data_IF_434717788188
#
_entry.id   IF_434717788188
#
_cell.length_a   1.000
_cell.length_b   1.000
_cell.length_c   1.000
_cell.angle_alpha   90.00
_cell.angle_beta   90.00
_cell.angle_gamma   90.00
#
_symmetry.space_group_name_H-M   'P 1'
#
loop_
_entity.id
_entity.type
_entity.pdbx_description
1 polymer ?
#
# COMPACT_ATOMS: atom_id res chain seq x y z
N UNK A 1 -7.71 6.51 -11.98
CA UNK A 1 -7.34 6.20 -11.13
C UNK A 1 -8.06 7.07 -9.73
N UNK A 2 -6.55 8.23 -9.75
CA UNK A 2 -7.17 9.62 -8.63
C UNK A 2 -8.54 10.28 -8.40
N UNK A 3 -8.92 10.26 -9.51
CA UNK A 3 -10.54 10.79 -9.00
C UNK A 3 -11.11 9.56 -8.24
N UNK A 4 -11.03 8.70 -8.85
CA UNK A 4 -11.66 7.42 -7.92
C UNK A 4 -11.37 7.29 -6.50
N UNK A 5 -10.03 7.64 -6.25
CA UNK A 5 -9.60 7.67 -4.60
C UNK A 5 -10.14 9.13 -3.98
N UNK A 6 -9.74 10.03 -4.36
CA UNK A 6 -10.27 11.40 -4.11
C UNK A 6 -12.09 10.93 -3.58
N UNK A 7 -12.56 11.25 -4.45
CA UNK A 7 -14.29 10.57 -4.48
C UNK A 7 -14.48 9.56 -3.38
N UNK A 8 -13.58 8.53 -3.49
CA UNK A 8 -13.58 7.07 -2.51
C UNK A 8 -13.90 7.69 -1.21
N UNK A 9 -12.21 8.33 -0.89
CA UNK A 9 -12.10 8.84 0.38
C UNK A 9 -12.97 10.21 1.61
N UNK A 10 -13.54 10.87 -0.02
CA UNK A 10 -14.36 12.22 0.49
C UNK A 10 -15.87 11.12 1.28
N UNK A 11 -16.41 10.27 0.48
CA UNK A 11 -17.53 9.49 0.64
C UNK A 11 -17.40 9.02 2.01
N UNK A 12 -15.92 8.13 2.36
CA UNK A 12 -15.51 7.13 3.60
C UNK A 12 -15.36 8.40 4.91
N UNK A 13 -15.10 9.81 4.41
CA UNK A 13 -14.97 10.35 5.04
C UNK A 13 -16.13 11.31 5.87
N UNK A 14 -16.76 11.68 4.93
CA UNK A 14 -18.88 12.17 5.09
C UNK A 14 -19.56 10.92 6.02
N UNK A 15 -19.09 9.48 5.64
CA UNK A 15 -19.29 8.49 5.96
C UNK A 15 -19.23 8.41 7.65
N UNK A 16 -17.85 8.41 7.75
CA UNK A 16 -17.60 8.54 9.08
C UNK A 16 -17.98 9.76 10.24
N UNK A 17 -18.55 10.47 9.65
CA UNK A 17 -18.73 11.78 9.89
C UNK A 17 -20.54 12.04 10.21
N UNK A 18 -21.08 10.44 9.65
CA UNK A 18 -22.53 10.36 9.62
C UNK A 18 -23.04 11.43 8.91
N UNK A 19 -22.99 12.07 7.62
CA UNK A 19 -23.23 12.83 7.33
C UNK A 19 -23.91 12.01 5.71
N UNK A 20 -22.95 10.58 5.17
CA UNK A 20 -23.27 10.19 3.79
C UNK A 20 -23.89 8.26 4.43
N UNK A 21 -24.74 7.92 3.48
CA UNK A 21 -24.84 6.17 3.69
C UNK A 21 -24.10 5.75 3.66
N UNK A 22 -23.01 4.50 5.00
CA UNK A 22 -22.43 3.84 4.68
C UNK A 22 -23.13 2.37 3.68
N UNK A 23 -24.18 2.09 3.49
CA UNK A 23 -24.32 1.36 2.92
C UNK A 23 -24.14 1.34 1.58
N UNK A 24 -24.29 2.21 1.17
CA UNK A 24 -23.78 2.42 -0.39
C UNK A 24 -22.64 2.06 -0.89
N UNK A 25 -21.55 2.81 -0.10
CA UNK A 25 -20.22 2.09 -0.16
C UNK A 25 -19.83 0.94 0.10
N UNK A 26 -20.47 0.25 1.32
CA UNK A 26 -20.31 -1.02 1.39
C UNK A 26 -20.88 -2.18 0.49
N UNK A 27 -22.15 -1.71 -0.46
CA UNK A 27 -22.10 -2.18 -1.72
C UNK A 27 -21.59 -2.36 -2.75
N UNK A 28 -20.48 -1.20 -3.04
CA UNK A 28 -19.48 -1.33 -3.83
C UNK A 28 -18.06 -2.02 -3.43
N UNK A 29 -18.06 -2.19 -2.10
CA UNK A 29 -16.85 -2.76 -1.62
C UNK A 29 -17.01 -4.17 -1.72
N UNK A 30 -18.46 -4.59 -1.24
CA UNK A 30 -18.56 -6.03 -1.50
C UNK A 30 -18.62 -6.83 -3.09
N UNK A 31 -19.64 -5.72 -3.74
CA UNK A 31 -19.76 -6.77 -5.05
C UNK A 31 -18.19 -6.32 -5.72
N UNK A 32 -16.90 -4.85 -5.47
CA UNK A 32 -15.69 -5.49 -5.54
C UNK A 32 -15.10 -6.55 -5.14
N UNK A 33 -15.22 -7.12 -3.72
CA UNK A 33 -14.79 -8.05 -3.17
C UNK A 33 -14.89 -9.08 -4.18
N UNK A 34 -16.51 -9.61 -4.08
CA UNK A 34 -16.84 -10.93 -4.74
C UNK A 34 -15.77 -10.92 -6.64
N UNK A 35 -16.32 -9.88 -6.98
CA UNK A 35 -15.39 -9.79 -8.65
C UNK A 35 -14.32 -9.63 -8.43
N UNK A 36 -12.82 -9.61 -7.67
CA UNK A 36 -12.00 -9.81 -7.26
C UNK A 36 -11.56 -11.06 -7.39
N UNK A 37 -12.46 -11.67 -6.19
CA UNK A 37 -12.22 -13.27 -5.74
C UNK A 37 -12.15 -14.00 -6.61
N UNK A 38 -13.84 -13.91 -7.26
CA UNK A 38 -14.44 -14.55 -8.84
C UNK A 38 -12.81 -14.89 -9.46
N UNK A 39 -12.10 -13.43 -9.99
CA UNK A 39 -10.92 -13.36 -11.02
C UNK A 39 -9.52 -14.07 -10.30
N UNK A 40 -9.34 -13.73 -9.21
CA UNK A 40 -8.36 -14.50 -8.90
C UNK A 40 -8.49 -15.90 -8.50
N UNK A 41 -9.69 -16.36 -8.27
CA UNK A 41 -10.04 -18.22 -7.90
C UNK A 41 -10.22 -18.50 -9.65
N UNK A 42 -10.63 -18.20 -10.25
CA UNK A 42 -11.12 -19.07 -11.24
C UNK A 42 -9.68 -18.86 -12.97
N UNK A 43 -9.00 -17.82 -12.42
CA UNK A 43 -8.05 -17.37 -13.91
C UNK A 43 -8.48 -17.25 -14.98
N UNK A 44 -9.71 -16.12 -14.54
CA UNK A 44 -10.34 -15.47 -16.13
C UNK A 44 -9.64 -14.24 -17.43
N UNK A 45 -9.25 -14.99 -18.33
CA UNK A 45 -8.55 -13.89 -19.09
C UNK A 45 -8.84 -12.66 -19.04
N UNK A 46 -8.60 -11.79 -18.87
CA UNK A 46 -8.62 -10.08 -18.51
C UNK A 46 -8.60 -9.41 -19.85
N UNK A 47 -9.25 -8.76 -20.33
CA UNK A 47 -9.26 -7.81 -21.54
C UNK A 47 -8.86 -6.42 -21.02
N UNK A 48 -8.75 -5.49 -21.84
CA UNK A 48 -8.46 -3.75 -20.88
C UNK A 48 -9.27 -3.34 -20.30
N UNK A 49 -10.60 -3.80 -20.58
CA UNK A 49 -11.73 -3.25 -20.06
C UNK A 49 -12.06 -3.55 -18.98
N UNK A 50 -11.74 -5.01 -18.67
CA UNK A 50 -12.07 -5.72 -17.08
C UNK A 50 -10.81 -5.35 -16.36
N UNK A 51 -9.95 -5.42 -17.05
CA UNK A 51 -8.57 -4.85 -16.06
C UNK A 51 -8.36 -3.64 -15.43
N UNK A 52 -9.15 -2.70 -16.27
CA UNK A 52 -9.48 -1.18 -15.74
C UNK A 52 -10.77 -0.95 -14.80
N UNK A 53 -10.98 -2.16 -14.63
CA UNK A 53 -12.57 -1.96 -13.80
C UNK A 53 -11.48 -2.85 -12.91
N UNK A 54 -11.47 -3.51 -12.78
CA UNK A 54 -10.83 -4.37 -11.39
C UNK A 54 -9.78 -3.63 -10.77
N UNK A 55 -8.80 -2.47 -11.40
CA UNK A 55 -8.11 -1.60 -10.68
C UNK A 55 -9.07 -0.42 -10.22
N UNK A 56 -10.17 -0.30 -10.74
CA UNK A 56 -10.90 0.67 -9.82
C UNK A 56 -12.10 0.05 -8.87
N UNK A 57 -11.97 -0.89 -8.72
CA UNK A 57 -12.56 -1.91 -7.56
C UNK A 57 -11.88 -2.39 -6.41
N UNK A 58 -10.26 -2.48 -6.83
CA UNK A 58 -9.73 -2.42 -6.07
C UNK A 58 -8.78 -1.22 -5.53
N UNK A 59 -8.98 -0.30 -5.84
CA UNK A 59 -8.57 1.28 -5.56
C UNK A 59 -10.27 1.95 -4.49
N UNK A 60 -11.10 0.99 -4.83
CA UNK A 60 -12.65 1.36 -3.90
C UNK A 60 -12.22 0.87 -2.50
N UNK A 61 -11.87 -0.37 -3.02
CA UNK A 61 -11.74 -1.49 -1.65
C UNK A 61 -10.88 -0.87 -0.82
N UNK A 62 -9.29 -0.84 -1.10
CA UNK A 62 -8.12 -0.38 -0.50
C UNK A 62 -8.61 1.05 0.16
N UNK A 63 -9.14 2.07 -0.45
CA UNK A 63 -9.29 3.25 0.10
C UNK A 63 -10.44 2.96 1.12
N UNK A 64 -11.30 2.14 0.99
CA UNK A 64 -12.48 2.04 2.11
C UNK A 64 -11.84 1.11 3.03
N UNK A 65 -10.84 0.38 3.43
CA UNK A 65 -10.61 -0.22 4.36
C UNK A 65 -9.67 0.48 5.08
N UNK A 66 -8.63 1.89 3.90
CA UNK A 66 -7.82 2.98 4.59
C UNK A 66 -8.44 3.94 5.74
N UNK A 67 -9.55 4.10 5.47
CA UNK A 67 -10.51 5.15 5.87
C UNK A 67 -11.94 4.78 6.74
N UNK A 68 -12.16 3.51 6.88
CA UNK A 68 -13.41 2.92 7.94
C UNK A 68 -13.23 1.58 8.03
N UNK A 69 -13.49 1.84 9.70
CA UNK A 69 -13.25 0.10 10.04
C UNK A 69 -14.46 -0.96 9.75
N UNK A 70 -14.35 -1.52 8.63
CA UNK A 70 -15.54 -2.67 8.00
C UNK A 70 -15.56 -3.55 8.55
N UNK A 71 -14.44 -3.96 9.70
CA UNK A 71 -13.99 -5.13 10.78
C UNK A 71 -15.58 -4.60 11.98
N UNK A 72 -15.47 -3.68 12.48
CA UNK A 72 -15.93 -3.11 13.60
C UNK A 72 -17.66 -2.76 13.07
N UNK A 73 -17.57 -2.22 12.10
CA UNK A 73 -18.90 -2.13 11.32
C UNK A 73 -19.78 -3.30 11.39
N UNK A 74 -19.32 -4.05 10.52
CA UNK A 74 -19.68 -5.67 10.03
C UNK A 74 -19.87 -6.17 12.08
N UNK A 75 -18.86 -6.21 12.91
CA UNK A 75 -19.69 -6.83 14.11
C UNK A 75 -20.52 -6.18 14.59
N UNK A 76 -20.50 -5.08 14.56
CA UNK A 76 -22.18 -4.13 14.82
C UNK A 76 -23.25 -4.58 14.31
N UNK A 77 -23.58 -5.45 13.52
CA UNK A 77 -24.28 -5.45 12.47
C UNK A 77 -24.72 -7.49 13.10
N UNK A 78 -23.83 -8.14 12.87
CA UNK A 78 -23.75 -9.18 13.74
C UNK A 78 -23.02 -9.72 15.40
N UNK A 79 -24.03 -10.29 15.79
CA UNK A 79 -23.29 -10.79 17.08
C UNK A 79 -23.05 -12.10 17.52
N UNK A 80 -21.82 -12.55 16.20
CA UNK A 80 -21.16 -13.29 16.43
C UNK A 80 -19.05 -13.19 16.03
N UNK A 81 -18.88 -13.22 17.61
CA UNK A 81 -17.23 -13.42 17.35
C UNK A 81 -17.30 -15.18 17.31
N UNK A 82 -16.32 -15.67 16.17
CA UNK A 82 -15.86 -16.47 16.44
C UNK A 82 -14.94 -17.00 14.80
N UNK A 83 -13.32 -16.68 14.97
CA UNK A 83 -12.44 -17.14 14.10
C UNK A 83 -12.91 -16.49 12.20
N UNK A 84 -12.79 -15.67 11.92
CA UNK A 84 -12.80 -14.93 10.90
C UNK A 84 -11.41 -14.02 10.42
N UNK A 85 -10.81 -14.15 9.70
CA UNK A 85 -9.88 -13.88 8.66
C UNK A 85 -9.87 -12.83 8.79
N UNK A 86 -9.72 -11.24 8.90
CA UNK A 86 -10.46 -9.98 9.00
C UNK A 86 -10.57 -9.72 7.63
N UNK A 87 -11.60 -9.00 7.11
CA UNK A 87 -11.95 -8.47 5.61
C UNK A 87 -10.71 -8.03 5.35
N UNK A 88 -9.94 -7.15 6.18
CA UNK A 88 -8.27 -6.76 5.36
C UNK A 88 -7.71 -7.16 5.19
N UNK A 89 -6.95 -8.58 5.79
CA UNK A 89 -6.33 -9.23 5.21
C UNK A 89 -6.84 -10.12 4.09
N UNK A 90 -8.39 -10.86 4.31
CA UNK A 90 -8.88 -11.12 2.84
C UNK A 90 -9.02 -10.39 1.59
N UNK A 91 -8.53 -8.96 1.58
CA UNK A 91 -8.94 -8.21 0.47
C UNK A 91 -7.32 -8.07 0.38
N UNK A 92 -6.51 -8.01 1.24
CA UNK A 92 -5.11 -7.79 1.31
C UNK A 92 -4.47 -8.96 0.55
N UNK A 93 -4.91 -10.15 1.05
CA UNK A 93 -4.46 -11.33 0.12
C UNK A 93 -4.96 -11.09 -1.68
N UNK A 94 -6.46 -10.93 -1.75
CA UNK A 94 -6.41 -11.04 -3.07
C UNK A 94 -6.02 -10.18 -4.20
N UNK A 95 -5.88 -9.02 -3.43
CA UNK A 95 -5.27 -7.98 -4.28
C UNK A 95 -3.09 -8.40 -4.64
N UNK A 96 -2.86 -8.85 -3.81
CA UNK A 96 -1.55 -9.41 -3.65
C UNK A 96 -1.45 -10.28 -4.66
N UNK A 97 -2.42 -11.38 -4.68
CA UNK A 97 -2.59 -12.26 -5.89
C UNK A 97 -2.76 -11.75 -7.13
N UNK A 98 -3.58 -10.90 -7.38
CA UNK A 98 -3.96 -9.98 -8.43
C UNK A 98 -2.70 -8.82 -8.84
N UNK A 99 -2.36 -8.75 -8.19
CA UNK A 99 -0.69 -7.91 -8.94
C UNK A 99 0.34 -9.46 -8.80
N UNK A 100 0.51 -10.09 -8.24
CA UNK A 100 1.58 -11.56 -8.34
C UNK A 100 1.33 -12.24 -9.83
N UNK A 101 -0.30 -12.42 -10.01
CA UNK A 101 -0.97 -13.79 -10.72
C UNK A 101 -1.50 -12.83 -12.02
N UNK A 102 -1.87 -11.61 -12.24
CA UNK A 102 -2.37 -10.79 -12.75
C UNK A 102 -1.94 -10.32 -14.15
N UNK A 103 -2.23 -9.52 -14.66
CA UNK A 103 -1.53 -9.15 -15.97
C UNK A 103 -0.61 -8.26 -16.10
N UNK A 104 0.91 -7.88 -16.41
CA UNK A 104 1.87 -7.08 -15.59
C UNK A 104 1.25 -5.31 -15.95
N UNK A 105 0.43 -5.20 -16.64
CA UNK A 105 -0.12 -3.54 -17.00
C UNK A 105 -0.34 -3.47 -15.95
N UNK A 106 -1.39 -4.27 -14.58
CA UNK A 106 -2.37 -3.57 -13.43
C UNK A 106 -0.98 -3.51 -12.41
N UNK A 107 -0.30 -4.14 -12.51
CA UNK A 107 0.91 -4.05 -11.55
C UNK A 107 1.25 -2.77 -11.08
N UNK A 108 1.26 -1.75 -11.62
CA UNK A 108 1.60 -0.53 -10.77
C UNK A 108 0.43 0.35 -10.48
N UNK A 109 -0.90 0.23 -11.04
CA UNK A 109 -1.69 0.56 -10.03
C UNK A 109 -2.40 -0.16 -8.96
N UNK A 110 -1.84 -1.90 -8.62
CA UNK A 110 -2.25 -2.27 -7.64
C UNK A 110 -1.45 -1.98 -6.49
N UNK A 111 0.12 -1.69 -7.14
CA UNK A 111 0.86 -1.19 -5.36
C UNK A 111 0.14 -0.05 -4.45
N UNK A 112 -0.36 1.03 -5.15
CA UNK A 112 -0.87 2.16 -3.91
C UNK A 112 -1.55 1.23 -3.46
N UNK A 113 -2.80 0.60 -3.96
CA UNK A 113 -3.40 -0.21 -3.26
C UNK A 113 -3.56 -0.80 -1.80
N UNK A 114 -2.31 -1.90 -1.59
CA UNK A 114 -1.76 -2.82 -1.27
C UNK A 114 -1.16 -1.68 -0.18
N UNK A 115 -0.55 -0.31 -0.36
CA UNK A 115 0.30 0.51 0.22
C UNK A 115 -1.18 1.38 1.34
N UNK A 116 -2.26 1.47 1.21
CA UNK A 116 -3.47 2.05 1.57
C UNK A 116 -3.82 1.42 2.37
N UNK A 117 -3.81 0.19 2.45
CA UNK A 117 -4.15 -1.31 3.19
C UNK A 117 -2.92 -1.31 4.40
N UNK A 118 -1.79 -1.28 4.38
CA UNK A 118 -1.04 -1.45 4.89
C UNK A 118 -1.08 0.53 6.31
N UNK A 119 -1.04 1.25 5.48
CA UNK A 119 -1.52 2.31 6.13
C UNK A 119 -2.31 2.42 7.83
N UNK A 120 -3.38 1.34 7.08
CA UNK A 120 -4.18 0.98 8.48
C UNK A 120 -4.33 0.25 9.11
N UNK A 121 -3.45 -1.09 8.68
CA UNK A 121 -3.16 -2.57 9.04
C UNK A 121 -1.99 -2.39 8.85
N UNK A 122 -0.53 -1.79 9.68
CA UNK A 122 0.66 -1.95 9.28
C UNK A 122 1.06 -3.83 9.30
N UNK A 123 0.62 -4.36 10.37
CA UNK A 123 0.61 -5.83 10.41
C UNK A 123 0.61 -6.85 8.59
N UNK A 124 -0.43 -6.06 8.06
CA UNK A 124 -0.73 -6.83 6.70
C UNK A 124 1.25 -6.68 6.19
N UNK A 125 2.03 -6.02 6.21
CA UNK A 125 3.43 -5.70 5.88
C UNK A 125 4.45 -7.01 5.48
N UNK A 126 3.79 -7.72 6.99
CA UNK A 126 4.53 -8.90 6.97
C UNK A 126 3.72 -10.12 6.53
N UNK A 127 2.89 -10.26 5.89
CA UNK A 127 2.17 -11.42 5.67
C UNK A 127 2.83 -11.76 4.06
N UNK A 128 2.81 -13.03 4.22
CA UNK A 128 3.74 -13.93 3.03
C UNK A 128 2.94 -13.52 1.73
N UNK A 129 3.27 -13.68 1.02
CA UNK A 129 2.60 -13.21 -0.35
C UNK A 129 2.41 -11.44 -0.75
N UNK A 130 2.40 -10.86 0.68
CA UNK A 130 1.54 -9.64 1.04
C UNK A 130 2.74 -8.61 0.30
N UNK A 131 2.54 -7.03 0.97
CA UNK A 131 3.11 -5.96 0.27
C UNK A 131 4.44 -6.05 0.38
N UNK A 132 4.95 -6.88 1.30
CA UNK A 132 6.62 -6.80 1.07
C UNK A 132 7.04 -7.41 -0.11
N UNK A 133 6.71 -8.64 -0.21
CA UNK A 133 6.94 -9.06 -1.91
C UNK A 133 6.63 -8.47 -3.14
N UNK A 134 5.32 -7.33 -2.71
CA UNK A 134 5.03 -6.19 -3.83
C UNK A 134 5.99 -5.60 -3.96
N UNK A 135 6.81 -5.13 -2.91
CA UNK A 135 7.40 -3.81 -2.97
C UNK A 135 8.98 -4.50 -3.33
N UNK A 136 8.90 -5.32 -3.21
CA UNK A 136 10.40 -6.31 -3.30
C UNK A 136 10.21 -6.76 -4.80
N UNK A 137 9.37 -7.07 -5.58
CA UNK A 137 8.79 -7.12 -7.08
C UNK A 137 9.39 -5.65 -7.82
N UNK A 138 8.67 -4.64 -7.11
CA UNK A 138 9.13 -3.67 -7.90
C UNK A 138 10.02 -2.91 -8.09
N UNK A 139 10.98 -3.56 -6.76
CA UNK A 139 12.79 -3.15 -7.05
C UNK A 139 13.52 -4.00 -7.11
N UNK A 140 12.81 -5.28 -8.31
CA UNK A 140 13.57 -6.45 -8.38
C UNK A 140 15.49 -5.56 -9.70
N UNK A 141 15.74 -6.40 -10.11
CA UNK A 141 17.36 -6.06 -11.04
C UNK A 141 16.70 -5.60 -12.42
N UNK A 142 15.59 -5.76 -13.21
CA UNK A 142 15.08 -5.45 -14.22
C UNK A 142 13.00 -5.03 -13.86
N UNK A 143 12.39 -4.17 -13.57
CA UNK A 143 11.30 -3.85 -13.65
C UNK A 143 11.04 -2.66 -14.35
N UNK A 144 9.73 -2.99 -15.17
CA UNK A 144 9.48 -1.72 -15.67
C UNK A 144 9.24 -0.37 -14.84
N UNK A 145 9.74 0.77 -15.33
CA UNK A 145 9.91 2.13 -14.97
C UNK A 145 8.82 2.27 -14.08
N UNK A 146 7.65 2.12 -14.64
CA UNK A 146 6.40 2.68 -14.20
C UNK A 146 5.83 1.93 -12.97
N UNK A 147 6.30 1.14 -12.62
CA UNK A 147 6.40 -0.31 -11.35
C UNK A 147 7.29 0.07 -10.24
N UNK A 148 8.71 0.66 -10.59
CA UNK A 148 9.66 1.32 -10.11
C UNK A 148 8.83 2.70 -9.12
N UNK A 149 8.36 2.98 -9.76
CA UNK A 149 8.31 4.91 -9.90
C UNK A 149 6.70 4.90 -8.46
N UNK A 150 5.88 3.75 -8.69
CA UNK A 150 5.11 3.56 -8.29
C UNK A 150 5.06 2.71 -6.94
N UNK A 151 6.49 2.05 -7.19
CA UNK A 151 6.62 1.50 -5.77
C UNK A 151 7.32 2.19 -4.59
N UNK A 152 8.47 3.26 -5.17
CA UNK A 152 9.01 4.29 -4.85
C UNK A 152 8.34 5.25 -3.93
N UNK A 153 7.10 5.76 -4.72
CA UNK A 153 6.05 6.33 -4.27
C UNK A 153 5.09 5.92 -2.75
N UNK A 154 4.66 4.49 -3.80
CA UNK A 154 4.06 4.05 -2.07
C UNK A 154 4.77 3.44 -0.55
N UNK A 155 5.80 3.41 -1.14
CA UNK A 155 6.46 3.12 -0.21
C UNK A 155 7.27 3.97 1.05
N UNK A 156 7.08 5.51 0.30
CA UNK A 156 7.86 6.08 0.43
C UNK A 156 6.54 7.07 1.61
N UNK A 157 5.05 7.17 1.16
CA UNK A 157 4.04 7.91 2.04
C UNK A 157 3.86 6.56 2.95
N UNK A 158 3.88 5.45 2.79
CA UNK A 158 3.87 4.10 4.13
C UNK A 158 4.21 4.61 4.93
N UNK A 159 6.06 4.95 4.57
CA UNK A 159 7.12 4.68 5.94
C UNK A 159 6.80 6.54 6.51
N UNK A 160 5.92 7.42 5.88
CA UNK A 160 5.68 8.83 6.31
C UNK A 160 4.64 8.35 7.33
N UNK A 161 3.42 7.56 6.78
CA UNK A 161 2.52 7.25 7.09
C UNK A 161 2.55 6.63 8.72
N UNK A 162 3.33 5.57 8.60
CA UNK A 162 3.96 5.05 10.13
C UNK A 162 5.09 5.41 11.06
N UNK A 163 5.55 6.48 10.25
CA UNK A 163 6.20 7.54 10.79
C UNK A 163 5.31 8.51 12.27
N UNK A 164 4.24 8.90 10.97
CA UNK A 164 2.90 9.82 11.94
C UNK A 164 2.48 9.09 12.75
N UNK A 165 1.71 8.13 12.55
CA UNK A 165 1.75 7.02 13.59
C UNK A 165 2.11 6.81 14.82
N UNK A 166 3.49 6.56 14.76
CA UNK A 166 4.80 6.37 16.23
C UNK A 166 4.87 7.85 16.76
N UNK A 167 4.37 8.96 16.11
CA UNK A 167 4.76 10.09 16.43
C UNK A 167 3.48 10.34 17.09
N UNK A 168 1.77 9.96 16.52
CA UNK A 168 0.89 10.55 17.07
C UNK A 168 0.43 9.21 17.88
N UNK A 169 0.81 7.82 18.28
CA UNK A 169 0.78 6.85 19.19
C UNK A 169 1.33 7.54 20.34
N UNK A 170 0.66 8.68 20.77
CA UNK A 170 1.12 9.28 22.32
C UNK A 170 -0.29 9.77 22.36
N UNK A 171 -1.44 10.14 21.56
CA UNK A 171 -2.34 10.65 21.87
C UNK A 171 -3.74 10.11 21.59
N UNK A 172 -3.99 8.97 20.43
CA UNK A 172 -5.21 8.62 19.75
C UNK A 172 -4.88 7.58 18.73
N UNK A 173 -4.93 6.24 19.66
CA UNK A 173 -4.76 4.89 19.41
C UNK A 173 -6.50 4.35 18.52
N UNK A 174 -6.19 4.69 17.28
CA UNK A 174 -7.53 4.16 16.52
C UNK A 174 -7.17 2.15 17.06
N UNK A 175 -8.63 1.57 17.45
CA UNK A 175 -8.98 0.45 17.92
C UNK A 175 -8.21 -0.38 17.51
N UNK A 176 -7.08 -1.32 18.05
CA UNK A 176 -6.60 -2.44 17.90
C UNK A 176 -5.33 -2.82 17.26
N UNK A 177 -4.54 -1.19 16.85
CA UNK A 177 -3.22 -1.49 16.61
C UNK A 177 -2.20 -1.35 17.82
N UNK A 178 -1.35 -2.30 17.73
CA UNK A 178 -0.43 -2.22 19.08
C UNK A 178 1.17 -1.59 18.28
N UNK A 179 1.73 -0.65 18.94
CA UNK A 179 2.54 0.11 18.95
C UNK A 179 4.15 -0.66 18.37
N UNK A 180 3.70 -2.64 18.58
CA UNK A 180 4.74 -3.25 18.30
C UNK A 180 4.65 -3.33 16.63
N UNK A 181 3.04 -3.43 16.13
CA UNK A 181 3.20 -3.75 14.57
C UNK A 181 3.55 -2.84 14.06
N UNK A 182 3.28 -1.52 14.16
CA UNK A 182 3.94 -0.39 13.14
C UNK A 182 5.84 -0.28 13.24
N UNK A 183 6.41 -0.98 14.53
CA UNK A 183 7.85 -0.56 14.47
C UNK A 183 8.12 -2.29 13.86
N UNK A 184 7.72 -3.31 13.57
CA UNK A 184 7.60 -4.18 13.28
C UNK A 184 7.84 -4.23 11.57
N UNK A 185 6.78 -3.47 11.02
CA UNK A 185 6.19 -2.88 10.09
C UNK A 185 7.68 -2.33 8.85
N UNK A 186 7.93 -1.28 9.76
CA UNK A 186 8.87 0.15 9.58
C UNK A 186 10.05 -1.42 9.84
N UNK A 187 10.78 -1.82 10.65
CA UNK A 187 11.56 -2.84 10.49
C UNK A 187 11.65 -3.51 9.45
N UNK A 188 10.59 -3.98 8.88
CA UNK A 188 10.85 -5.34 7.88
C UNK A 188 10.95 -4.38 6.69
N UNK A 189 9.91 -3.08 5.99
CA UNK A 189 10.37 -2.47 5.12
C UNK A 189 11.76 -2.13 4.77
N UNK A 190 12.54 -1.99 6.10
CA UNK A 190 14.13 -1.50 6.58
C UNK A 190 14.93 -2.49 5.47
N UNK A 191 14.22 -3.66 5.41
CA UNK A 191 15.08 -4.71 5.02
C UNK A 191 15.00 -4.77 3.39
N UNK A 192 14.38 -3.64 2.70
CA UNK A 192 14.41 -3.56 1.44
C UNK A 192 14.90 -2.34 0.95
N UNK A 193 15.89 -1.30 2.24
CA UNK A 193 16.36 -0.12 1.82
C UNK A 193 17.53 -0.41 0.86
N UNK A 194 18.21 -1.37 0.82
CA UNK A 194 19.44 -1.57 0.10
C UNK A 194 19.41 -1.67 -1.89
N UNK A 195 17.90 -1.98 -1.78
CA UNK A 195 17.43 -1.97 -3.08
C UNK A 195 16.63 -0.66 -3.65
N UNK A 196 16.45 0.34 -2.47
CA UNK A 196 15.99 0.99 -2.87
C UNK A 196 17.19 2.00 -2.91
N UNK A 197 18.60 1.95 -2.55
CA UNK A 197 19.74 2.87 -2.69
C UNK A 197 20.17 2.55 -4.18
N UNK A 198 20.34 1.00 -4.17
CA UNK A 198 20.76 0.52 -5.64
C UNK A 198 19.77 1.21 -6.68
N UNK A 199 18.38 1.22 -6.67
CA UNK A 199 17.73 2.23 -7.81
C UNK A 199 18.57 3.52 -7.54
N UNK A 200 18.58 4.14 -6.98
CA UNK A 200 19.29 5.44 -6.76
C UNK A 200 20.98 5.66 -7.93
N UNK A 201 21.70 4.60 -7.62
CA UNK A 201 22.48 3.92 -8.32
C UNK A 201 22.14 3.54 -10.07
N UNK A 202 20.95 2.93 -10.32
CA UNK A 202 20.82 2.28 -11.64
C UNK A 202 19.63 3.59 -12.43
N UNK A 203 19.36 4.35 -11.70
CA UNK A 203 17.93 5.22 -12.21
C UNK A 203 18.28 5.70 -13.34
N UNK A 204 17.79 5.49 -14.71
CA UNK A 204 18.28 6.64 -15.77
C UNK A 204 17.44 7.89 -15.63
N UNK A 205 16.58 7.78 -14.97
CA UNK A 205 15.42 9.06 -15.08
C UNK A 205 16.05 9.54 -13.50
N UNK A 206 15.62 11.23 -13.36
CA UNK A 206 16.13 11.82 -12.85
C UNK A 206 15.29 12.05 -11.13
N UNK A 207 13.72 12.00 -11.98
CA UNK A 207 12.42 11.54 -11.39
C UNK A 207 12.65 10.21 -10.52
N UNK A 208 13.16 8.79 -10.73
CA UNK A 208 13.17 7.68 -9.98
C UNK A 208 13.95 7.99 -8.90
N UNK A 209 15.64 8.49 -9.17
CA UNK A 209 16.26 9.21 -8.35
C UNK A 209 15.99 9.54 -7.36
N UNK A 210 14.96 10.92 -7.61
CA UNK A 210 14.73 11.96 -6.63
C UNK A 210 13.56 11.03 -5.57
N UNK A 211 12.74 10.15 -6.07
CA UNK A 211 11.69 9.16 -5.34
C UNK A 211 12.45 8.08 -4.53
N UNK A 212 13.49 7.84 -5.11
CA UNK A 212 13.89 6.85 -4.14
C UNK A 212 15.01 7.63 -2.97
N UNK A 213 15.84 8.59 -3.27
CA UNK A 213 16.34 9.76 -2.74
C UNK A 213 14.81 9.92 -1.38
N UNK A 214 13.90 10.11 -1.43
CA UNK A 214 12.67 10.81 -0.59
C UNK A 214 12.37 9.61 0.04
N UNK A 215 12.26 8.27 -0.01
CA UNK A 215 12.24 6.95 0.96
C UNK A 215 13.06 7.13 1.83
N UNK A 216 14.66 7.14 0.82
CA UNK A 216 15.63 6.72 2.14
C UNK A 216 15.58 7.88 3.04
N UNK A 217 15.43 9.40 2.81
CA UNK A 217 15.38 10.27 4.07
C UNK A 217 14.50 9.92 4.54
N UNK A 218 13.00 9.34 4.54
CA UNK A 218 11.99 9.32 5.64
C UNK A 218 12.72 8.43 6.53
N UNK A 219 13.23 6.94 6.23
CA UNK A 219 13.48 6.01 6.61
C UNK A 219 14.64 6.46 7.70
N UNK A 220 15.73 7.68 7.24
CA UNK A 220 16.98 7.74 7.76
C UNK A 220 16.44 8.54 9.18
N UNK A 221 14.98 9.76 8.73
CA UNK A 221 14.59 10.23 9.98
C UNK A 221 13.49 9.61 11.24
N UNK A 222 13.15 8.92 10.60
CA UNK A 222 12.33 7.29 11.37
C UNK A 222 13.68 6.80 12.28
N UNK A 223 14.93 6.65 12.24
CA UNK A 223 16.26 5.62 12.50
C UNK A 223 16.10 4.61 12.35
N UNK A 224 15.28 3.85 11.36
CA UNK A 224 15.87 2.63 10.79
C UNK A 224 16.55 2.84 9.73
N UNK A 225 17.43 3.76 9.44
CA UNK A 225 18.58 3.82 8.56
C UNK A 225 19.91 4.51 9.15
N UNK A 226 21.16 3.93 9.25
CA UNK A 226 22.13 4.76 9.69
C UNK A 226 22.28 5.62 8.76
N UNK A 227 22.77 7.26 9.01
CA UNK A 227 22.96 8.18 8.12
C UNK A 227 24.42 7.76 7.60
N UNK A 228 25.25 7.26 7.88
CA UNK A 228 26.67 7.40 7.02
C UNK A 228 26.41 5.82 6.09
N UNK A 229 24.90 5.26 5.75
CA UNK A 229 25.51 3.98 4.94
C UNK A 229 24.62 4.95 3.69
N UNK A 230 23.82 6.07 3.67
CA UNK A 230 23.21 7.25 3.16
C UNK A 230 24.13 7.81 1.95
N UNK A 231 25.33 8.11 2.59
CA UNK A 231 26.25 9.14 2.22
C UNK A 231 26.96 8.44 0.66
N UNK A 232 27.38 7.43 0.53
CA UNK A 232 27.63 6.85 -1.18
C UNK A 232 26.63 7.14 -2.11
N UNK A 233 25.42 6.80 -1.77
CA UNK A 233 24.16 6.80 -2.81
C UNK A 233 24.04 8.55 -2.97
N UNK A 234 24.01 9.56 -1.96
CA UNK A 234 24.12 10.69 -2.29
C UNK A 234 25.22 11.73 -3.18
N UNK A 235 25.76 11.27 -2.22
CA UNK A 235 27.41 11.62 -3.57
C UNK A 235 27.38 10.93 -4.89
N UNK A 236 26.89 10.13 -5.04
CA UNK A 236 26.48 9.40 -6.68
C UNK A 236 25.42 10.44 -7.41
N UNK A 237 24.64 10.16 -6.51
CA UNK A 237 23.35 11.29 -7.25
C UNK A 237 23.61 12.89 -7.73
N UNK A 238 24.40 13.38 -6.36
CA UNK A 238 24.88 14.34 -6.54
C UNK A 238 25.94 14.83 -7.71
N UNK A 239 26.96 13.56 -8.12
CA UNK A 239 27.47 13.79 -9.53
C UNK A 239 27.34 13.66 -10.39
N UNK A 240 26.03 12.54 -10.93
CA UNK A 240 25.41 12.34 -12.08
C UNK A 240 24.41 13.33 -12.55
N UNK A 241 23.75 14.18 -11.68
CA UNK A 241 23.43 15.75 -11.88
C UNK A 241 24.31 17.04 -12.50
N UNK A 242 25.47 16.45 -12.31
CA UNK A 242 26.40 17.86 -12.96
C UNK A 242 27.27 17.40 -14.50
N UNK A 243 26.43 16.44 -15.29
CA UNK A 243 26.53 16.33 -16.07
C UNK A 243 25.43 16.37 -17.26
#
# INVERSE_FOLDING_TARGET
LETVRAATTCLCKAAADGVASVEEIFGHFNDGLKHIKHVVVHGTHLDVTAQRRLCRLAWIISTTLEFLDVDLLLRGASNGADNAQGVADAAAWLLSMLFLKGPPAMQPLLVPCLGFLARRYPALVQQRGGLYDVVQKGLSESPPAKLTSRTLETLCALLESLKAQAEDGAVERRAGESVSAISQAATSLAGLLPKVLETVHKAEAAEQASQALGVLQVAQTMGVMHGATMLPGLFAACMSGLE
#
